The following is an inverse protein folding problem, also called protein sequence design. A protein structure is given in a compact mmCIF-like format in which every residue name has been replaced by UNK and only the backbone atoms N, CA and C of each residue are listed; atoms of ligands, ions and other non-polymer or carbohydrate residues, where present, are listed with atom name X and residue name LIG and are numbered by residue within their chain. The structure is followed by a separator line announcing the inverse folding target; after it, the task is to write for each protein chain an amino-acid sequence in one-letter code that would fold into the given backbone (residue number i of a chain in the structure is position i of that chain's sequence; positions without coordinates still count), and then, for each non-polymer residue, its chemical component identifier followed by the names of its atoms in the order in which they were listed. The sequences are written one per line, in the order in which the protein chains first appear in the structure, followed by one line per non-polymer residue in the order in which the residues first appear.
data_IF_008681767101
#
_entry.id   IF_008681767101
#
_cell.length_a   1.000
_cell.length_b   1.000
_cell.length_c   1.000
_cell.angle_alpha   90.00
_cell.angle_beta   90.00
_cell.angle_gamma   90.00
#
_symmetry.space_group_name_H-M   'P 1'
#
loop_
_entity.id
_entity.type
_entity.pdbx_description
1 polymer ?
#
# COMPACT_ATOMS: atom_id res chain seq x y z
N UNK A 1 8.46 11.95 -7.70
CA UNK A 1 7.74 11.84 -9.41
C UNK A 1 6.16 11.02 -8.25
N UNK A 2 6.24 10.28 -7.79
CA UNK A 2 4.77 9.90 -7.07
C UNK A 2 3.76 10.47 -6.31
N UNK A 3 4.20 12.12 -6.24
CA UNK A 3 3.62 12.98 -5.92
C UNK A 3 2.32 13.87 -7.14
N UNK A 4 2.88 13.57 -8.28
CA UNK A 4 2.08 13.95 -9.11
C UNK A 4 0.54 13.03 -9.28
N UNK A 5 -0.36 14.26 -9.68
CA UNK A 5 -1.73 14.00 -9.82
C UNK A 5 -2.20 14.40 -11.60
N UNK A 6 -1.43 14.51 -12.14
CA UNK A 6 -2.51 14.46 -13.22
C UNK A 6 -2.27 12.54 -13.86
N UNK A 7 -3.20 13.03 -14.71
CA UNK A 7 -3.93 11.17 -15.13
C UNK A 7 -3.18 11.24 -16.60
N UNK A 8 -2.70 12.11 -16.73
CA UNK A 8 -1.80 11.77 -18.32
C UNK A 8 -1.25 10.54 -18.53
N UNK A 9 -1.68 10.31 -19.88
CA UNK A 9 -0.53 8.77 -20.02
C UNK A 9 0.74 9.02 -19.12
N UNK A 10 2.02 9.91 -20.00
CA UNK A 10 3.13 9.95 -18.80
C UNK A 10 3.39 10.00 -18.08
N UNK A 11 2.54 10.80 -17.09
CA UNK A 11 2.78 10.95 -15.89
C UNK A 11 1.89 9.85 -15.20
N UNK A 12 1.21 8.78 -15.51
CA UNK A 12 1.03 7.28 -14.56
C UNK A 12 2.01 6.66 -15.14
N UNK A 13 2.88 6.28 -16.37
CA UNK A 13 3.67 5.34 -16.55
C UNK A 13 5.19 6.27 -15.74
N UNK A 14 5.14 7.19 -15.55
CA UNK A 14 6.36 7.81 -14.73
C UNK A 14 5.77 7.23 -13.27
N UNK A 15 4.70 7.22 -12.90
CA UNK A 15 4.69 6.88 -11.33
C UNK A 15 4.61 5.40 -11.21
N UNK A 16 3.97 4.68 -12.38
CA UNK A 16 4.48 2.94 -12.18
C UNK A 16 5.88 2.47 -12.35
N UNK A 17 6.53 3.38 -13.00
CA UNK A 17 7.99 2.80 -13.35
C UNK A 17 8.31 3.79 -11.74
N UNK A 18 8.44 4.35 -11.02
CA UNK A 18 8.99 5.10 -10.02
C UNK A 18 8.43 3.59 -8.88
N UNK A 19 7.01 3.71 -8.89
CA UNK A 19 6.76 2.18 -7.75
C UNK A 19 7.66 0.87 -8.26
N UNK A 20 7.71 0.70 -9.52
CA UNK A 20 8.26 -0.40 -9.36
C UNK A 20 10.51 -0.62 -9.16
N UNK A 21 10.65 0.40 -8.89
CA UNK A 21 11.79 0.20 -8.28
C UNK A 21 11.42 0.47 -7.01
N UNK A 22 10.58 0.89 -6.03
CA UNK A 22 10.32 0.64 -4.96
C UNK A 22 10.09 -1.37 -4.69
N UNK A 23 9.16 -1.49 -5.27
CA UNK A 23 8.40 -2.76 -5.65
C UNK A 23 9.60 -3.83 -5.65
N UNK A 24 10.51 -3.31 -6.05
CA UNK A 24 11.83 -4.10 -6.18
C UNK A 24 12.58 -4.22 -5.07
N UNK A 25 12.73 -3.39 -4.48
CA UNK A 25 13.59 -2.62 -2.94
C UNK A 25 12.17 -3.61 -1.89
N UNK A 26 11.19 -3.66 -1.94
CA UNK A 26 10.58 -4.67 -0.99
C UNK A 26 10.44 -5.72 -1.10
N UNK A 27 10.78 -6.21 -2.06
CA UNK A 27 10.84 -7.44 -2.75
C UNK A 27 12.39 -8.50 -1.88
N UNK A 28 12.78 -8.04 -1.31
CA UNK A 28 14.25 -8.39 -1.20
C UNK A 28 13.69 -8.62 0.35
N UNK A 29 12.70 -8.73 1.01
CA UNK A 29 11.98 -8.97 2.22
C UNK A 29 13.42 -8.15 3.04
N UNK A 30 14.07 -7.50 3.10
CA UNK A 30 15.18 -6.94 3.73
C UNK A 30 14.50 -5.68 5.46
N UNK A 31 14.77 -6.18 6.23
CA UNK A 31 14.33 -5.16 7.12
C UNK A 31 14.41 -3.42 7.49
N UNK A 32 15.99 -3.43 6.55
CA UNK A 32 16.69 -2.16 6.99
C UNK A 32 15.82 -0.90 5.78
N UNK A 33 15.72 -2.04 4.82
CA UNK A 33 14.76 -1.29 3.54
C UNK A 33 13.32 -0.84 3.95
N UNK A 34 12.53 -1.61 4.91
CA UNK A 34 11.36 -1.34 5.50
C UNK A 34 11.45 -0.30 6.35
N UNK A 35 12.78 -0.26 7.47
CA UNK A 35 13.22 0.60 8.40
C UNK A 35 13.59 2.33 7.87
N UNK A 36 13.80 1.72 7.07
CA UNK A 36 13.99 3.57 5.79
C UNK A 36 12.97 4.06 5.27
N UNK A 37 12.20 3.06 4.33
CA UNK A 37 11.27 3.67 4.22
C UNK A 37 9.94 4.14 5.14
N UNK A 38 9.79 3.68 6.20
CA UNK A 38 9.06 3.78 7.31
C UNK A 38 9.31 5.71 7.65
N UNK A 39 10.51 5.90 7.74
CA UNK A 39 11.02 7.64 7.58
C UNK A 39 11.01 8.31 7.01
N UNK A 40 10.01 7.79 5.61
CA UNK A 40 10.22 8.52 4.46
C UNK A 40 8.25 8.61 4.42
N UNK A 41 7.94 9.32 3.82
CA UNK A 41 6.27 9.91 2.96
C UNK A 41 6.07 8.26 1.98
N UNK A 42 6.36 7.60 1.69
CA UNK A 42 6.09 6.42 1.17
C UNK A 42 4.78 5.67 1.10
N UNK A 43 4.27 5.58 2.49
CA UNK A 43 3.64 5.20 2.94
C UNK A 43 2.30 6.01 2.39
N UNK A 44 1.93 7.36 2.90
CA UNK A 44 1.02 8.24 2.54
C UNK A 44 0.85 7.93 1.08
N UNK A 45 1.93 8.33 0.52
CA UNK A 45 2.24 7.97 -1.42
C UNK A 45 1.51 6.87 -1.65
N UNK A 46 2.05 5.71 -1.14
CA UNK A 46 1.17 4.25 -1.48
C UNK A 46 -0.31 4.23 -1.85
N UNK A 47 -1.01 5.02 0.05
CA UNK A 47 -1.99 4.95 0.35
C UNK A 47 -2.91 5.92 -0.61
N UNK A 48 -2.38 7.05 -1.34
CA UNK A 48 -2.88 7.92 -1.82
C UNK A 48 -3.69 7.37 -3.59
N UNK A 49 -2.16 6.35 -4.29
CA UNK A 49 -2.28 5.56 -5.20
C UNK A 49 -2.91 3.91 -5.36
N UNK A 50 -3.10 3.75 -4.47
CA UNK A 50 -3.94 2.83 -3.87
C UNK A 50 -5.36 3.04 -3.82
N UNK A 51 -5.51 4.37 -3.90
CA UNK A 51 -7.22 4.78 -3.86
C UNK A 51 -7.78 5.63 -4.98
N UNK A 52 -6.97 6.26 -6.05
CA UNK A 52 -6.89 6.94 -7.02
C UNK A 52 -6.27 6.55 -8.37
N UNK A 53 -5.32 5.77 -8.48
CA UNK A 53 -4.26 5.43 -9.18
C UNK A 53 -4.66 4.26 -10.49
N UNK A 54 -4.53 3.93 -11.56
CA UNK A 54 -4.56 2.99 -12.31
C UNK A 54 -4.44 1.84 -11.35
N UNK A 55 -5.18 0.95 -12.27
CA UNK A 55 -5.30 -1.08 -11.73
C UNK A 55 -3.83 -1.33 -11.53
N UNK A 56 -3.09 -1.34 -12.28
CA UNK A 56 -1.48 -1.44 -12.00
C UNK A 56 -0.87 -0.90 -11.25
N UNK A 57 -0.64 0.57 -11.38
CA UNK A 57 -0.19 1.37 -10.18
C UNK A 57 -1.02 1.14 -8.32
N UNK A 58 -2.20 0.56 -8.80
CA UNK A 58 -2.95 0.68 -7.19
C UNK A 58 -2.30 -1.11 -7.06
N UNK A 59 -1.93 -1.72 -7.78
CA UNK A 59 -1.33 -3.15 -7.31
C UNK A 59 -0.11 -3.23 -6.72
N UNK A 60 0.97 -2.25 -7.29
CA UNK A 60 2.31 -2.40 -6.93
C UNK A 60 2.09 -1.34 -5.39
N UNK A 61 1.25 -0.52 -5.42
CA UNK A 61 0.88 0.32 -4.47
C UNK A 61 0.74 -0.85 -2.93
N UNK A 62 -0.08 -1.13 -3.23
CA UNK A 62 -1.27 -2.22 -2.48
C UNK A 62 0.13 -3.29 -1.96
N UNK A 63 0.87 -3.75 -3.01
CA UNK A 63 2.31 -4.46 -2.72
C UNK A 63 3.11 -4.10 -1.93
N UNK A 64 3.73 -2.93 -1.90
CA UNK A 64 4.40 -2.53 -0.90
C UNK A 64 4.04 -2.20 -0.11
N UNK A 65 2.77 -1.57 -0.20
CA UNK A 65 2.09 -1.66 1.38
C UNK A 65 1.56 -2.83 2.30
N UNK A 66 1.62 -3.95 1.49
CA UNK A 66 1.61 -5.26 2.22
C UNK A 66 2.77 -5.92 2.61
N UNK A 67 3.73 -5.43 1.81
CA UNK A 67 5.41 -5.95 2.70
C UNK A 67 5.97 -5.41 3.25
N UNK A 68 5.56 -4.11 3.57
CA UNK A 68 5.70 -3.21 5.02
C UNK A 68 4.86 -3.56 6.44
N UNK A 69 3.53 -4.19 5.80
CA UNK A 69 2.81 -4.98 7.08
C UNK A 69 3.01 -6.23 7.56
N UNK A 70 3.86 -6.98 6.21
CA UNK A 70 4.61 -7.80 6.69
C UNK A 70 5.79 -7.98 7.77
N UNK A 71 6.43 -6.61 7.60
CA UNK A 71 7.12 -6.78 8.52
C UNK A 71 6.86 -6.30 10.35
N UNK A 72 7.31 -6.76 10.97
CA UNK A 72 6.84 -6.72 12.33
C UNK A 72 6.81 -4.75 12.90
N UNK A 73 7.87 -4.39 12.62
CA UNK A 73 7.79 -2.91 12.82
C UNK A 73 7.24 -1.96 11.60
N UNK A 74 6.82 -2.39 10.87
CA UNK A 74 5.96 -1.98 9.50
C UNK A 74 4.41 -1.80 10.31
N UNK A 75 4.14 -3.26 10.45
CA UNK A 75 2.87 -3.24 10.91
C UNK A 75 2.77 -2.78 12.59
N UNK A 76 3.42 -2.36 13.53
CA UNK A 76 3.56 -1.91 14.77
C UNK A 76 3.57 -0.57 14.25
N UNK A 77 3.73 0.31 13.28
CA UNK A 77 3.96 1.46 13.09
C UNK A 77 2.57 1.75 12.68
N UNK A 78 2.76 1.06 11.63
CA UNK A 78 0.16 1.46 10.86
C UNK A 78 -0.39 1.20 12.58
N UNK A 79 -0.57 0.40 13.27
CA UNK A 79 -1.52 0.23 14.11
C UNK A 79 -0.59 0.97 15.24
N UNK A 80 0.33 2.53 14.96
CA UNK A 80 1.03 2.85 16.62
C UNK A 80 -0.19 4.05 17.05
N UNK A 81 -1.06 4.62 15.62
CA UNK A 81 -1.82 5.30 16.60
C UNK A 81 -3.44 5.42 15.43
N UNK A 82 -4.36 5.57 16.09
CA UNK A 82 -5.90 5.37 15.10
C UNK A 82 -5.83 6.28 14.14
N UNK A 83 -5.09 7.40 14.05
CA UNK A 83 -5.20 8.20 12.78
C UNK A 83 -4.07 7.16 11.60
N UNK A 84 -3.11 6.78 11.62
CA UNK A 84 -2.59 6.05 11.00
C UNK A 84 -3.51 4.50 10.46
N UNK A 85 -4.03 3.72 11.58
CA UNK A 85 -4.66 3.02 11.09
C UNK A 85 -6.14 2.84 10.26
N UNK A 86 -6.59 4.14 10.44
CA UNK A 86 -7.81 4.32 9.77
C UNK A 86 -7.47 4.86 8.62
N UNK A 87 -6.22 5.66 8.15
CA UNK A 87 -5.53 5.94 6.83
C UNK A 87 -5.76 4.34 5.79
N UNK A 88 -4.60 3.49 6.63
CA UNK A 88 -4.72 2.48 6.19
C UNK A 88 -6.09 1.60 5.86
N UNK A 89 -6.94 1.45 6.97
CA UNK A 89 -8.30 0.75 6.79
C UNK A 89 -9.32 1.29 5.60
N UNK A 90 -9.33 2.62 5.76
CA UNK A 90 -10.63 3.27 5.18
C UNK A 90 -9.85 3.09 3.57
N UNK A 91 -8.67 3.05 2.88
CA UNK A 91 -8.32 2.79 2.12
C UNK A 91 -8.66 1.78 1.06
N UNK A 92 -8.14 0.36 1.93
CA UNK A 92 -8.39 -0.93 1.76
C UNK A 92 -9.85 -1.01 1.67
N UNK A 93 -10.89 -0.90 2.19
CA UNK A 93 -12.40 -0.77 2.45
C UNK A 93 -12.92 -0.27 1.43
N UNK A 94 -12.53 1.04 0.52
CA UNK A 94 -12.50 1.69 -0.50
C UNK A 94 -12.38 0.64 -1.79
N UNK A 95 -10.94 -0.11 -1.41
CA UNK A 95 -10.38 -0.87 -3.02
C UNK A 95 -11.32 -1.70 -2.66
N UNK A 96 -11.98 -2.67 -1.40
CA UNK A 96 -12.74 -3.69 -1.61
C UNK A 96 -14.18 -3.06 -2.17
N UNK A 97 -15.12 -2.15 -2.02
CA UNK A 97 -15.96 -1.85 -2.70
C UNK A 97 -15.60 -1.36 -3.79
N UNK A 98 -14.89 -1.09 -4.97
CA UNK A 98 -14.51 -0.70 -5.99
C UNK A 98 -14.00 -2.36 -6.69
N UNK A 99 -13.56 -3.34 -6.38
CA UNK A 99 -13.49 -4.52 -6.67
C UNK A 99 -14.60 -5.09 -6.61
N UNK A 100 -15.88 -5.10 -6.29
CA UNK A 100 -17.47 -5.67 -6.53
C UNK A 100 -17.65 -4.74 -8.37
N UNK A 101 -17.49 -3.98 -8.19
CA UNK A 101 -17.58 -3.64 -10.14
C UNK A 101 -16.34 -3.86 -11.23
N UNK A 102 -15.34 -3.50 -10.53
CA UNK A 102 -14.46 -4.36 -11.53
C UNK A 102 -13.30 -5.15 -10.55
N UNK A 103 -14.06 -6.11 -11.35
CA UNK A 103 -12.74 -7.21 -10.48
C UNK A 103 -11.33 -7.64 -10.82
N UNK A 104 -10.40 -7.66 -10.01
CA UNK A 104 -9.16 -8.07 -10.14
C UNK A 104 -8.66 -8.54 -9.23
N UNK A 105 -8.59 -10.22 -9.74
CA UNK A 105 -7.80 -11.05 -9.14
C UNK A 105 -6.85 -10.87 -8.30
N UNK A 106 -5.57 -10.26 -8.45
CA UNK A 106 -4.14 -9.61 -8.46
C UNK A 106 -4.03 -8.70 -7.37
N UNK A 107 -4.76 -8.12 -7.37
CA UNK A 107 -5.49 -6.77 -6.25
C UNK A 107 -6.03 -7.21 -5.34
N UNK A 108 -6.91 -7.85 -4.92
CA UNK A 108 -8.15 -8.43 -4.01
C UNK A 108 -7.07 -9.03 -3.20
N UNK A 109 -6.10 -10.48 -3.84
CA UNK A 109 -5.13 -10.87 -3.43
C UNK A 109 -4.32 -10.19 -2.30
N UNK A 110 -4.08 -9.23 -2.80
CA UNK A 110 -3.00 -8.07 -1.68
C UNK A 110 -3.75 -7.54 -0.60
N UNK A 111 -4.95 -7.24 -1.48
CA UNK A 111 -5.96 -6.72 0.31
C UNK A 111 -6.01 -7.47 1.20
N UNK A 112 -6.86 -8.78 0.61
CA UNK A 112 -6.96 -9.75 1.83
C UNK A 112 -5.04 -9.93 2.71
N UNK A 113 -4.39 -10.20 2.07
CA UNK A 113 -3.31 -10.50 2.58
C UNK A 113 -2.80 -9.16 3.82
N UNK A 114 -3.16 -7.82 3.32
CA UNK A 114 -3.38 -6.78 4.18
C UNK A 114 -4.54 -6.82 5.47
N UNK A 115 -5.46 -7.04 5.20
CA UNK A 115 -6.45 -7.52 6.47
C UNK A 115 -5.66 -8.51 7.14
N UNK A 116 -5.35 -9.56 6.86
CA UNK A 116 -5.14 -10.64 7.40
C UNK A 116 -3.66 -10.13 8.57
N UNK A 117 -2.75 -9.55 7.95
CA UNK A 117 -1.55 -9.34 8.54
C UNK A 117 -2.10 -8.10 9.85
N UNK A 118 -2.94 -7.22 9.44
CA UNK A 118 -3.86 -6.07 10.19
C UNK A 118 -4.27 -6.92 11.30
N UNK A 119 -4.70 -8.39 11.08
CA UNK A 119 -5.77 -8.50 12.16
C UNK A 119 -4.67 -9.33 13.38
N UNK A 120 -3.48 -9.56 12.91
CA UNK A 120 -2.37 -10.29 13.93
C UNK A 120 -1.92 -9.22 15.07
N UNK A 121 -2.85 -8.09 14.82
CA UNK A 121 -2.23 -6.54 15.72
C UNK A 121 -3.50 -6.11 16.72
N UNK A 122 -2.97 -6.78 18.26
CA UNK A 122 -4.26 -6.72 18.81
C UNK A 122 -5.69 -5.18 19.16
N UNK A 123 -4.97 -4.12 18.35
CA UNK A 123 -5.49 -2.91 18.74
C UNK A 123 -6.03 -2.64 17.32
N UNK A 124 -5.44 -3.29 16.16
CA UNK A 124 -6.17 -3.43 14.57
C UNK A 124 -7.35 -4.37 14.58
N UNK A 125 -7.50 -5.69 15.79
CA UNK A 125 -8.22 -6.51 15.69
C UNK A 125 -9.20 -6.07 16.72
N UNK A 126 -9.47 -5.46 17.22
CA UNK A 126 -10.70 -4.49 18.80
C UNK A 126 -10.94 -3.79 17.94
#
# INVERSE_FOLDING_TARGET
FLNTVSKDRPFEYLRLTSLGVIGALVKVDDAEVINFLLQTEIIPLCLRIMETGSELSKTVATFIVQKVLLDDMGLNYMCATAERFYAVSSVLAKMVASLHQAPSSRLLKHVIRCYLRLSDNSRARE
#
